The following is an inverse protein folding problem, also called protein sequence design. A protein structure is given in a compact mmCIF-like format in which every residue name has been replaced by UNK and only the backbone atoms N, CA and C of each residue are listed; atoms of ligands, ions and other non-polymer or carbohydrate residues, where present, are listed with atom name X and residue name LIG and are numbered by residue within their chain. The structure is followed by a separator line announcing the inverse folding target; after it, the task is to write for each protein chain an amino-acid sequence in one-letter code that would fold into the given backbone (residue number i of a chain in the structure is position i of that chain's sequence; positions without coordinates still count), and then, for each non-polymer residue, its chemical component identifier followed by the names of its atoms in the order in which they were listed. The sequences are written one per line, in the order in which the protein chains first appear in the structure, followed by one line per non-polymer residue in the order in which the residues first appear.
data_IF_110547890947
#
_entry.id   IF_110547890947
#
_cell.length_a   1.000
_cell.length_b   1.000
_cell.length_c   1.000
_cell.angle_alpha   90.00
_cell.angle_beta   90.00
_cell.angle_gamma   90.00
#
_symmetry.space_group_name_H-M   'P 1'
#
loop_
_entity.id
_entity.type
_entity.pdbx_description
1 polymer ?
#
# COMPACT_ATOMS: atom_id res chain seq x y z
N UNK A 1 4.86 -50.82 42.64
CA UNK A 1 5.37 -51.12 44.09
C UNK A 1 5.80 -49.63 44.56
N UNK A 2 4.91 -49.00 45.67
CA UNK A 2 5.15 -47.54 45.92
C UNK A 2 6.85 -47.93 46.39
N UNK A 3 7.30 -46.87 46.36
CA UNK A 3 8.71 -46.66 47.28
C UNK A 3 8.76 -45.60 47.92
N UNK A 4 9.08 -46.29 49.22
CA UNK A 4 9.77 -45.34 50.40
C UNK A 4 10.21 -44.01 50.34
N UNK A 5 10.27 -43.64 49.20
CA UNK A 5 10.87 -42.04 48.91
C UNK A 5 9.42 -41.26 48.87
N UNK A 6 8.61 -41.76 48.83
CA UNK A 6 7.11 -40.75 48.88
C UNK A 6 6.59 -40.74 50.48
N UNK A 7 7.00 -41.69 51.59
CA UNK A 7 6.56 -41.58 52.62
C UNK A 7 7.43 -40.70 53.55
N UNK A 8 8.24 -39.66 52.86
CA UNK A 8 8.76 -38.53 53.79
C UNK A 8 8.57 -37.34 52.53
N UNK A 9 8.22 -36.30 53.46
CA UNK A 9 7.99 -35.16 52.59
C UNK A 9 8.98 -34.60 52.31
N UNK A 10 9.48 -34.38 50.87
CA UNK A 10 11.12 -33.33 50.39
C UNK A 10 10.68 -32.20 50.44
N UNK A 11 11.54 -31.42 51.26
CA UNK A 11 11.59 -29.61 51.94
C UNK A 11 11.41 -29.14 50.49
N UNK A 12 10.47 -28.20 50.33
CA UNK A 12 9.90 -27.48 48.95
C UNK A 12 10.76 -26.33 49.64
N UNK A 13 11.38 -26.21 47.95
CA UNK A 13 12.25 -24.87 47.94
C UNK A 13 11.43 -23.38 47.34
N UNK A 14 11.59 -22.29 48.12
CA UNK A 14 10.84 -21.21 47.73
C UNK A 14 11.27 -20.50 46.87
N UNK A 15 11.47 -19.71 46.14
CA UNK A 15 11.41 -18.76 45.36
C UNK A 15 11.67 -17.34 45.35
N UNK A 16 13.07 -16.89 45.09
CA UNK A 16 13.43 -15.74 45.57
C UNK A 16 12.60 -14.35 44.81
N UNK A 17 12.57 -13.34 45.84
CA UNK A 17 12.07 -11.96 45.25
C UNK A 17 13.00 -11.54 43.98
N UNK A 18 12.38 -10.16 43.37
CA UNK A 18 13.33 -9.35 42.76
C UNK A 18 14.08 -8.22 43.38
N UNK A 19 15.45 -8.11 43.89
CA UNK A 19 15.89 -7.40 44.07
C UNK A 19 15.48 -5.85 44.79
N UNK A 20 15.78 -5.36 45.55
CA UNK A 20 15.06 -3.66 45.95
C UNK A 20 15.36 -2.72 44.89
N UNK A 21 16.72 -2.94 44.98
CA UNK A 21 17.38 -1.79 43.44
C UNK A 21 16.71 -1.46 42.23
N UNK A 22 15.71 -3.19 42.20
CA UNK A 22 15.23 -3.44 40.38
C UNK A 22 13.94 -3.08 40.80
N UNK A 23 13.60 -3.24 41.83
CA UNK A 23 11.93 -3.29 42.10
C UNK A 23 11.11 -1.83 40.80
N UNK A 24 11.90 -1.11 40.48
CA UNK A 24 11.05 -0.34 39.54
C UNK A 24 11.00 -1.02 38.07
N UNK A 25 11.37 -2.55 37.83
CA UNK A 25 11.28 -3.14 36.81
C UNK A 25 9.92 -4.13 36.91
N UNK A 26 9.44 -4.10 38.03
CA UNK A 26 8.29 -4.97 38.87
C UNK A 26 8.78 -6.54 38.57
N UNK A 27 7.61 -7.34 38.93
CA UNK A 27 8.43 -8.43 39.35
C UNK A 27 8.89 -9.54 38.21
N UNK A 28 9.99 -10.50 38.78
CA UNK A 28 11.10 -10.81 37.87
C UNK A 28 10.65 -12.05 37.92
N UNK A 29 10.04 -12.17 36.44
CA UNK A 29 10.09 -13.64 35.77
C UNK A 29 10.91 -14.75 36.02
N UNK A 30 10.27 -16.19 36.16
CA UNK A 30 10.85 -17.27 36.03
C UNK A 30 10.85 -17.68 35.06
N UNK A 31 10.95 -19.12 34.87
CA UNK A 31 11.37 -19.95 33.93
C UNK A 31 9.89 -20.13 33.50
N UNK A 32 8.93 -20.39 34.33
CA UNK A 32 7.25 -20.75 34.41
C UNK A 32 6.53 -19.82 33.44
N UNK A 33 7.00 -18.62 33.68
CA UNK A 33 6.44 -17.38 33.37
C UNK A 33 7.21 -17.09 32.01
N UNK A 34 8.17 -17.02 31.70
CA UNK A 34 8.95 -17.35 30.50
C UNK A 34 8.22 -18.13 29.14
N UNK A 35 7.99 -19.92 29.77
CA UNK A 35 7.40 -20.70 28.81
C UNK A 35 5.60 -20.26 28.67
N UNK A 36 4.82 -19.26 29.90
CA UNK A 36 3.70 -18.71 29.23
C UNK A 36 3.98 -17.76 28.27
N UNK A 37 4.45 -17.17 28.29
CA UNK A 37 4.77 -15.98 27.38
C UNK A 37 5.31 -16.27 26.15
N UNK A 38 6.19 -17.35 26.09
CA UNK A 38 6.71 -18.08 24.73
C UNK A 38 5.63 -18.36 24.05
N UNK A 39 4.89 -19.77 24.96
CA UNK A 39 3.79 -20.39 23.95
C UNK A 39 2.60 -18.86 23.46
N UNK A 40 2.43 -18.55 24.37
CA UNK A 40 1.46 -16.85 23.81
C UNK A 40 2.19 -16.64 22.89
N UNK A 41 3.61 -16.10 22.56
CA UNK A 41 3.73 -15.21 21.39
C UNK A 41 3.87 -16.53 20.20
N UNK A 42 4.28 -17.55 20.41
CA UNK A 42 4.31 -18.45 19.30
C UNK A 42 2.99 -19.01 19.03
N UNK A 43 1.67 -18.92 19.51
CA UNK A 43 0.29 -19.03 19.04
C UNK A 43 -0.11 -17.41 18.14
N UNK A 44 0.38 -16.58 18.86
CA UNK A 44 0.33 -15.35 18.00
C UNK A 44 0.38 -15.33 16.47
N UNK A 45 2.18 -15.96 17.04
CA UNK A 45 2.74 -15.94 15.54
C UNK A 45 2.16 -16.66 14.26
N UNK A 46 2.06 -17.68 14.72
CA UNK A 46 0.96 -19.06 14.12
C UNK A 46 0.01 -18.55 13.65
N UNK A 47 -0.62 -17.50 14.11
CA UNK A 47 -1.96 -17.51 13.80
C UNK A 47 -1.65 -16.08 12.61
N UNK A 48 -0.72 -15.00 12.44
CA UNK A 48 -0.87 -14.19 12.27
C UNK A 48 0.23 -14.62 10.27
N UNK A 49 0.89 -15.65 10.41
CA UNK A 49 1.40 -16.36 9.52
C UNK A 49 0.34 -17.02 8.63
N UNK A 50 -0.72 -18.09 9.21
CA UNK A 50 -1.85 -18.65 8.22
C UNK A 50 -2.70 -17.42 7.86
N UNK A 51 -2.67 -16.21 8.75
CA UNK A 51 -3.85 -14.96 7.97
C UNK A 51 -3.05 -14.69 6.75
N UNK A 52 -1.91 -14.80 6.72
CA UNK A 52 -0.49 -13.98 5.84
C UNK A 52 -0.74 -14.92 4.58
N UNK A 53 -0.79 -16.51 4.99
CA UNK A 53 -1.06 -17.83 3.65
C UNK A 53 -2.55 -17.69 3.14
N UNK A 54 -3.56 -17.20 4.11
CA UNK A 54 -5.40 -17.22 3.57
C UNK A 54 -4.84 -15.57 2.87
N UNK A 55 -4.44 -14.59 2.95
CA UNK A 55 -4.19 -12.97 1.89
C UNK A 55 -3.62 -13.38 0.97
N UNK A 56 -1.79 -14.07 1.04
CA UNK A 56 -2.21 -14.40 -0.73
C UNK A 56 -2.53 -14.97 -1.22
N UNK A 57 -3.53 -16.02 -1.29
CA UNK A 57 -4.20 -17.15 -1.67
C UNK A 57 -5.47 -16.78 -1.82
N UNK A 58 -5.79 -15.62 -1.61
CA UNK A 58 -7.10 -15.33 -2.00
C UNK A 58 -7.47 -14.99 -3.40
N UNK A 59 -8.67 -15.76 -3.94
CA UNK A 59 -9.62 -15.71 -4.94
C UNK A 59 -10.13 -14.44 -5.19
N UNK A 60 -9.65 -13.52 -5.89
CA UNK A 60 -10.25 -12.22 -6.41
C UNK A 60 -11.54 -12.45 -6.91
N UNK A 61 -12.24 -13.03 -7.35
CA UNK A 61 -13.37 -13.81 -8.17
C UNK A 61 -14.54 -14.24 -6.90
N UNK A 62 -13.98 -14.42 -5.51
CA UNK A 62 -15.00 -14.56 -4.71
C UNK A 62 -15.83 -13.69 -4.23
N UNK A 63 -17.17 -14.26 -3.95
CA UNK A 63 -18.35 -13.87 -3.76
C UNK A 63 -19.42 -14.29 -2.94
N UNK A 64 -19.55 -13.58 -1.84
CA UNK A 64 -20.38 -14.09 -0.67
C UNK A 64 -21.78 -13.15 -0.24
N UNK A 65 -22.72 -13.86 -0.43
CA UNK A 65 -24.01 -12.45 -0.36
C UNK A 65 -24.24 -11.97 0.97
N UNK A 66 -22.94 -11.59 2.08
CA UNK A 66 -22.60 -11.23 2.72
C UNK A 66 -22.00 -9.29 2.94
N UNK A 67 -21.62 -9.62 1.64
CA UNK A 67 -20.51 -8.52 0.86
C UNK A 67 -21.49 -7.60 0.50
N UNK A 68 -23.06 -7.63 -0.26
CA UNK A 68 -23.98 -6.66 -0.76
C UNK A 68 -24.44 -6.06 0.68
N UNK A 69 -24.32 -6.25 1.78
CA UNK A 69 -24.95 -5.80 2.94
C UNK A 69 -23.56 -5.39 3.81
N UNK A 70 -22.75 -5.20 3.70
CA UNK A 70 -21.19 -4.85 4.59
C UNK A 70 -19.96 -4.36 3.37
N UNK A 71 -19.29 -3.43 3.72
CA UNK A 71 -18.40 -2.87 3.24
C UNK A 71 -17.06 -2.74 3.79
N UNK A 72 -16.07 -2.56 3.14
CA UNK A 72 -14.75 -2.49 3.36
C UNK A 72 -14.54 -0.32 3.18
N UNK A 73 -13.98 0.20 4.32
CA UNK A 73 -13.58 1.59 3.91
C UNK A 73 -12.81 1.34 4.19
N UNK A 74 -11.51 2.37 3.56
CA UNK A 74 -10.35 2.35 4.47
C UNK A 74 -9.21 0.92 4.31
N UNK A 75 -9.76 -0.31 3.87
CA UNK A 75 -9.30 -1.48 4.01
C UNK A 75 -9.78 -2.26 5.01
N UNK A 76 -10.63 -1.77 6.05
CA UNK A 76 -10.48 -2.25 6.92
C UNK A 76 -12.58 -2.92 6.66
N UNK A 77 -12.82 -3.79 6.83
CA UNK A 77 -14.24 -4.46 6.82
C UNK A 77 -15.28 -3.94 8.36
N UNK A 78 -16.03 -3.24 7.93
CA UNK A 78 -17.08 -2.63 8.50
C UNK A 78 -18.41 -3.03 8.48
N UNK A 79 -19.28 -3.30 9.96
CA UNK A 79 -20.51 -4.61 10.24
C UNK A 79 -21.59 -3.52 9.51
N UNK A 80 -22.56 -4.19 9.39
CA UNK A 80 -23.78 -4.03 8.31
C UNK A 80 -24.35 -2.00 9.24
N UNK A 81 -23.89 -1.81 10.27
CA UNK A 81 -25.12 -0.82 11.23
C UNK A 81 -23.97 0.18 10.99
N UNK A 82 -22.74 0.14 11.31
CA UNK A 82 -21.56 1.49 10.77
C UNK A 82 -21.45 1.65 9.01
N UNK A 83 -21.59 0.30 8.20
CA UNK A 83 -21.98 0.94 7.05
C UNK A 83 -23.32 1.33 6.40
N UNK A 84 -24.27 1.36 7.20
CA UNK A 84 -25.63 2.11 7.07
C UNK A 84 -25.31 3.39 7.38
N UNK A 85 -24.67 3.43 8.46
CA UNK A 85 -24.59 5.26 8.96
C UNK A 85 -23.45 5.60 7.78
N UNK A 86 -22.47 5.25 7.76
CA UNK A 86 -21.86 6.04 6.82
C UNK A 86 -22.00 5.72 5.27
N UNK A 87 -23.06 5.45 4.93
CA UNK A 87 -24.10 5.38 3.77
C UNK A 87 -24.95 6.44 3.73
N UNK A 88 -25.07 6.71 4.70
CA UNK A 88 -26.56 7.75 5.53
C UNK A 88 -25.90 8.93 5.21
N UNK A 89 -24.05 9.21 5.86
CA UNK A 89 -23.76 10.40 5.67
C UNK A 89 -23.29 10.40 4.55
N UNK A 90 -22.97 9.62 3.32
CA UNK A 90 -21.89 9.57 2.23
C UNK A 90 -23.41 10.35 0.98
N UNK A 91 -24.94 10.37 1.48
CA UNK A 91 -25.92 10.32 0.47
C UNK A 91 -26.22 12.13 1.26
N UNK A 92 -26.15 11.97 2.30
CA UNK A 92 -26.34 13.48 2.75
C UNK A 92 -24.88 14.39 2.47
N UNK A 93 -23.99 14.00 1.54
CA UNK A 93 -22.93 15.17 1.38
C UNK A 93 -23.38 15.03 0.03
N UNK A 94 -24.47 14.80 -1.07
CA UNK A 94 -24.44 14.96 -2.18
C UNK A 94 -25.15 16.63 -2.67
N UNK A 95 -26.20 17.01 -1.36
CA UNK A 95 -26.64 18.11 -1.06
C UNK A 95 -26.36 18.80 0.38
N UNK A 96 -25.80 20.10 0.31
CA UNK A 96 -24.99 20.54 1.16
C UNK A 96 -23.48 19.75 1.77
N UNK A 97 -22.20 20.42 1.05
CA UNK A 97 -21.35 20.83 1.45
C UNK A 97 -21.94 21.89 2.60
N UNK A 98 -22.13 21.40 4.15
CA UNK A 98 -21.60 22.38 4.74
C UNK A 98 -20.89 23.50 4.79
N UNK A 99 -20.78 24.58 4.57
CA UNK A 99 -19.31 25.29 4.36
C UNK A 99 -18.81 25.64 5.56
N UNK A 100 -18.25 24.79 6.02
CA UNK A 100 -16.82 24.65 6.66
C UNK A 100 -16.04 25.80 6.32
N UNK A 101 -16.09 26.80 7.24
CA UNK A 101 -15.06 28.20 6.70
C UNK A 101 -13.95 27.67 6.80
N UNK A 102 -13.10 27.51 5.61
CA UNK A 102 -12.20 27.13 5.49
C UNK A 102 -11.19 28.48 5.59
N UNK A 103 -10.01 28.54 6.46
CA UNK A 103 -8.85 29.68 6.10
C UNK A 103 -8.49 30.18 5.16
N UNK A 104 -9.31 31.60 4.47
CA UNK A 104 -8.31 31.69 3.36
C UNK A 104 -6.89 31.60 3.04
N UNK A 105 -5.89 31.38 4.29
CA UNK A 105 -4.90 31.06 4.07
C UNK A 105 -4.74 29.58 3.70
N UNK A 106 -5.24 28.82 3.97
CA UNK A 106 -5.63 27.76 3.74
C UNK A 106 -5.97 27.11 2.04
N UNK A 107 -7.18 28.11 1.70
CA UNK A 107 -7.40 28.24 0.45
C UNK A 107 -6.15 29.05 -0.82
N UNK A 108 -5.74 29.22 -0.41
CA UNK A 108 -4.62 30.24 -0.96
C UNK A 108 -3.48 29.10 -1.24
N UNK A 109 -2.99 28.94 -0.35
CA UNK A 109 -1.88 27.25 0.16
C UNK A 109 -2.26 26.68 -1.00
N UNK A 110 -3.86 25.90 -0.81
CA UNK A 110 -3.91 24.79 -1.96
C UNK A 110 -4.07 25.14 -3.35
N UNK A 111 -4.66 26.55 -3.91
CA UNK A 111 -4.76 27.08 -5.18
C UNK A 111 -3.62 26.98 -5.68
N UNK A 112 -2.19 27.68 -4.56
CA UNK A 112 -1.10 27.79 -5.18
C UNK A 112 -0.08 26.24 -5.82
N UNK A 113 -0.48 25.17 -4.77
CA UNK A 113 0.46 24.22 -4.88
C UNK A 113 -0.55 23.82 -6.43
N UNK A 114 -2.07 23.77 -6.36
CA UNK A 114 -2.28 23.12 -7.69
C UNK A 114 -1.87 23.70 -8.71
N UNK A 115 -1.90 25.21 -9.12
CA UNK A 115 -1.33 26.10 -10.27
C UNK A 115 0.62 25.22 -10.25
N UNK A 116 1.07 25.28 -9.48
CA UNK A 116 2.53 24.58 -9.68
C UNK A 116 2.55 23.42 -10.09
N UNK A 117 1.74 22.50 -9.34
CA UNK A 117 1.43 20.76 -10.28
C UNK A 117 1.40 21.08 -11.66
N UNK A 118 0.49 21.96 -11.95
CA UNK A 118 0.03 21.74 -13.02
C UNK A 118 0.58 22.62 -14.43
N UNK A 119 1.96 23.56 -14.22
CA UNK A 119 2.95 23.98 -14.73
C UNK A 119 3.76 23.48 -14.80
N UNK A 120 4.42 22.04 -13.33
CA UNK A 120 5.47 21.19 -13.42
C UNK A 120 4.66 19.81 -14.66
N UNK A 121 3.59 19.73 -14.73
CA UNK A 121 2.89 18.50 -15.38
C UNK A 121 3.40 19.42 -17.02
N UNK A 122 2.62 20.65 -17.31
CA UNK A 122 2.74 21.51 -18.28
C UNK A 122 4.15 21.68 -18.80
N UNK A 123 5.53 21.71 -17.84
CA UNK A 123 7.18 21.51 -18.22
C UNK A 123 7.39 20.24 -18.71
N UNK A 124 6.95 19.09 -17.92
CA UNK A 124 7.54 17.68 -18.23
C UNK A 124 6.58 17.50 -20.13
N UNK A 125 5.50 17.85 -20.16
CA UNK A 125 5.56 17.69 -21.39
C UNK A 125 5.60 18.23 -22.74
N UNK A 126 5.87 20.04 -21.90
CA UNK A 126 6.95 20.36 -23.05
C UNK A 126 8.10 19.81 -23.50
N UNK A 127 9.20 19.86 -22.57
CA UNK A 127 10.38 18.87 -22.04
C UNK A 127 9.95 17.36 -23.19
N UNK A 128 9.70 16.28 -22.88
CA UNK A 128 9.02 15.25 -23.64
C UNK A 128 8.81 15.57 -25.14
N UNK A 129 8.38 16.71 -25.29
CA UNK A 129 7.67 16.83 -26.82
C UNK A 129 9.20 17.34 -27.38
N UNK A 130 10.30 18.20 -26.98
CA UNK A 130 10.92 18.31 -27.31
C UNK A 130 12.28 17.43 -27.63
N UNK A 131 12.03 16.70 -26.52
CA UNK A 131 13.13 15.44 -26.50
C UNK A 131 12.67 14.14 -28.13
N UNK A 132 11.52 14.28 -27.77
CA UNK A 132 10.89 13.37 -29.20
C UNK A 132 11.49 13.97 -30.16
N UNK A 133 11.24 15.13 -30.48
CA UNK A 133 11.44 15.66 -31.72
C UNK A 133 13.04 16.02 -31.82
N UNK A 134 13.88 16.09 -31.07
CA UNK A 134 15.42 16.07 -30.93
C UNK A 134 16.12 14.61 -30.89
N UNK A 135 15.32 13.76 -30.71
CA UNK A 135 15.72 12.43 -30.70
C UNK A 135 15.54 11.98 -32.05
N UNK A 136 14.65 12.25 -32.83
CA UNK A 136 14.19 12.39 -34.43
C UNK A 136 15.21 12.98 -35.12
N UNK A 137 15.28 13.99 -34.90
CA UNK A 137 16.47 14.99 -35.81
C UNK A 137 17.70 14.24 -35.85
N UNK A 138 18.04 13.68 -34.48
CA UNK A 138 19.87 12.54 -34.20
C UNK A 138 19.32 11.36 -34.91
N UNK A 139 18.50 10.75 -35.44
CA UNK A 139 18.41 9.66 -36.11
C UNK A 139 18.87 10.06 -37.60
N UNK A 140 17.76 10.79 -37.83
CA UNK A 140 17.70 11.85 -39.42
C UNK A 140 19.16 11.96 -39.97
N UNK A 141 20.21 12.35 -38.74
CA UNK A 141 21.90 13.18 -39.23
C UNK A 141 22.22 11.52 -38.76
N UNK A 142 22.14 10.46 -38.28
CA UNK A 142 22.68 8.90 -38.69
C UNK A 142 22.69 8.78 -40.40
N UNK A 143 23.87 7.55 -41.05
CA UNK A 143 23.74 7.03 -42.00
C UNK A 143 22.87 6.29 -42.39
N UNK A 144 22.27 5.96 -43.62
CA UNK A 144 21.31 4.74 -44.08
C UNK A 144 20.45 5.73 -44.89
N UNK A 145 19.92 4.68 -46.13
CA UNK A 145 18.76 5.19 -46.43
C UNK A 145 17.79 5.66 -46.80
N UNK A 146 17.10 6.74 -46.28
CA UNK A 146 15.81 7.11 -45.83
C UNK A 146 14.73 8.00 -46.79
N UNK A 147 13.70 8.12 -46.88
CA UNK A 147 12.80 8.75 -47.37
C UNK A 147 11.50 9.32 -46.58
N UNK A 148 10.83 10.41 -46.71
CA UNK A 148 10.25 10.63 -46.18
C UNK A 148 8.78 10.19 -46.65
N UNK A 149 7.43 9.50 -45.85
CA UNK A 149 6.40 9.73 -46.62
C UNK A 149 5.14 10.75 -47.06
N UNK A 150 4.60 10.33 -47.68
CA UNK A 150 2.97 10.93 -48.37
C UNK A 150 1.94 10.96 -46.98
N UNK A 151 1.37 11.44 -46.98
CA UNK A 151 0.24 11.35 -45.98
C UNK A 151 -0.39 10.21 -46.15
N UNK A 152 -0.68 9.78 -47.73
CA UNK A 152 -1.78 8.81 -48.11
C UNK A 152 -0.87 7.23 -47.18
N UNK A 153 0.30 7.24 -47.54
CA UNK A 153 1.22 5.92 -46.91
C UNK A 153 1.09 5.97 -45.57
N UNK A 154 0.57 6.55 -44.59
CA UNK A 154 0.14 7.34 -43.06
C UNK A 154 -0.65 6.06 -42.76
N UNK A 155 -0.55 5.07 -42.29
CA UNK A 155 -1.70 4.23 -41.27
C UNK A 155 -2.46 5.05 -39.98
N UNK A 156 -1.66 5.71 -39.72
CA UNK A 156 -2.30 6.59 -38.55
C UNK A 156 -2.17 8.46 -38.67
N UNK A 157 -3.25 8.81 -39.30
CA UNK A 157 -2.95 10.57 -39.20
C UNK A 157 -2.06 11.24 -38.15
N UNK A 158 -1.02 11.23 -39.10
CA UNK A 158 -0.52 12.30 -37.84
C UNK A 158 -0.03 13.88 -38.54
N UNK A 159 0.18 14.93 -37.18
CA UNK A 159 0.48 16.15 -37.34
C UNK A 159 2.04 16.29 -37.77
N UNK A 160 3.11 15.25 -37.59
CA UNK A 160 4.04 15.41 -37.91
C UNK A 160 4.99 14.75 -38.89
N UNK A 161 5.34 14.60 -40.07
CA UNK A 161 6.39 14.37 -40.80
C UNK A 161 7.22 12.68 -40.53
N UNK A 162 6.77 11.86 -41.10
CA UNK A 162 7.12 10.36 -40.73
C UNK A 162 8.28 10.12 -41.69
N UNK A 163 9.48 9.59 -41.22
CA UNK A 163 10.09 8.70 -42.34
C UNK A 163 10.32 7.39 -42.17
N UNK A 164 10.88 6.67 -43.37
CA UNK A 164 10.85 5.08 -43.62
C UNK A 164 12.23 5.21 -44.14
N UNK A 165 13.24 3.66 -42.97
CA UNK A 165 14.74 3.60 -43.45
C UNK A 165 14.17 2.78 -43.97
N UNK A 166 15.02 2.26 -45.41
CA UNK A 166 15.30 1.36 -46.40
C UNK A 166 15.62 -0.34 -45.07
N UNK A 167 15.01 -1.18 -45.24
CA UNK A 167 15.24 -2.54 -45.33
C UNK A 167 16.66 -2.95 -45.31
N UNK A 168 17.47 -2.65 -44.93
CA UNK A 168 19.35 -2.76 -44.97
C UNK A 168 19.85 -3.64 -43.45
N UNK A 169 20.73 -4.33 -43.74
CA UNK A 169 20.97 -5.02 -42.12
C UNK A 169 22.29 -3.86 -42.10
N UNK A 170 22.77 -3.68 -40.58
CA UNK A 170 23.87 -3.13 -40.55
C UNK A 170 24.57 -4.03 -40.10
N UNK A 171 26.01 -3.77 -41.21
CA UNK A 171 27.45 -4.52 -41.26
C UNK A 171 27.93 -4.14 -39.87
#
# INVERSE_FOLDING_TARGET
MSSFRNAIPRRAHKERAQPHSRKKFGLLEKHKDYVIRAKAFHKKEETLQRLREKAALRNPDEFYFKMIKTRTVDGVHRPEEEAKEIKSLSSKNEVATASVDVPDVIKRKMASSYRELEARKNRANQLEKLYMDMALQKELQKNGRKRKLREDEIVQPTSKPVYKWRAERKR
#
